data_IF_740098010287
#
_entry.id   IF_740098010287
#
_cell.length_a   1.000
_cell.length_b   1.000
_cell.length_c   1.000
_cell.angle_alpha   90.00
_cell.angle_beta   90.00
_cell.angle_gamma   90.00
#
_symmetry.space_group_name_H-M   'P 1'
#
loop_
_entity.id
_entity.type
_entity.pdbx_description
1 polymer ?
#
# COMPACT_ATOMS: atom_id res chain seq x y z
N UNK A 1 23.15 22.17 26.42
CA UNK A 1 22.59 21.84 27.28
C UNK A 1 21.07 21.69 26.58
N UNK A 2 20.49 20.69 26.06
CA UNK A 2 19.10 21.04 24.71
C UNK A 2 18.66 20.59 26.08
N UNK A 3 17.37 21.37 26.51
CA UNK A 3 16.96 21.02 28.21
C UNK A 3 15.48 20.60 27.28
N UNK A 4 15.30 18.77 27.51
CA UNK A 4 14.05 18.25 26.96
C UNK A 4 12.86 18.87 27.72
N UNK A 5 12.40 19.46 27.21
CA UNK A 5 10.55 19.82 28.13
C UNK A 5 9.93 18.61 27.97
N UNK A 6 9.61 18.21 28.87
CA UNK A 6 8.45 16.89 28.20
C UNK A 6 7.54 17.48 28.37
N UNK A 7 6.98 17.32 27.26
CA UNK A 7 5.58 18.32 27.03
C UNK A 7 4.48 16.98 27.28
N UNK A 8 3.71 17.14 27.93
CA UNK A 8 2.31 16.20 27.99
C UNK A 8 2.15 16.13 27.23
N UNK A 9 1.81 14.59 26.39
CA UNK A 9 1.06 14.28 24.91
C UNK A 9 -0.69 14.12 25.04
N UNK A 10 -0.95 14.86 24.53
CA UNK A 10 -2.74 15.23 24.85
C UNK A 10 -3.30 13.71 24.25
N UNK A 11 -2.86 13.45 23.71
CA UNK A 11 -2.97 11.30 22.79
C UNK A 11 -2.05 10.65 22.86
N UNK A 12 -2.39 9.31 23.41
CA UNK A 12 -1.51 8.22 23.54
C UNK A 12 -1.51 7.23 22.52
N UNK A 13 -0.74 7.53 20.91
CA UNK A 13 -0.94 6.67 20.04
C UNK A 13 0.40 5.87 19.88
N UNK A 14 0.24 4.65 20.15
CA UNK A 14 1.11 3.49 19.38
C UNK A 14 0.32 3.00 18.29
N UNK A 15 0.86 3.45 16.97
CA UNK A 15 0.66 2.67 15.56
C UNK A 15 1.51 1.45 15.26
N UNK A 16 2.77 1.74 15.96
CA UNK A 16 4.01 0.82 15.59
C UNK A 16 4.58 0.78 16.71
N UNK A 17 4.42 0.52 17.76
CA UNK A 17 4.80 0.85 18.87
C UNK A 17 5.99 1.02 19.07
N UNK A 18 6.52 2.39 18.61
CA UNK A 18 7.62 3.40 18.33
C UNK A 18 7.24 4.81 19.31
N UNK A 19 6.27 4.65 20.36
CA UNK A 19 6.01 5.76 20.92
C UNK A 19 5.23 6.21 20.87
N UNK A 20 5.14 7.31 21.83
CA UNK A 20 4.22 8.57 21.48
C UNK A 20 3.93 9.48 20.22
N UNK A 21 3.31 9.52 19.69
CA UNK A 21 3.09 10.89 18.80
C UNK A 21 1.82 12.08 19.31
N UNK A 22 2.94 13.35 18.91
CA UNK A 22 2.29 14.62 19.18
C UNK A 22 1.46 14.73 17.52
N UNK A 23 0.10 14.23 17.63
CA UNK A 23 -0.33 14.53 16.52
C UNK A 23 -0.36 16.05 16.02
N UNK A 24 -0.78 17.56 16.84
CA UNK A 24 -0.77 18.42 16.24
C UNK A 24 0.58 19.04 15.68
N UNK A 25 1.23 18.78 16.37
CA UNK A 25 2.69 18.78 16.06
C UNK A 25 3.29 18.64 14.68
N UNK A 26 2.98 17.27 14.65
CA UNK A 26 3.32 16.29 13.48
C UNK A 26 2.23 16.39 11.56
N UNK A 27 0.74 16.94 12.52
CA UNK A 27 0.11 17.16 11.32
C UNK A 27 0.92 18.48 10.55
N UNK A 28 1.42 19.67 11.49
CA UNK A 28 1.91 21.24 11.23
C UNK A 28 3.47 21.00 10.28
N UNK A 29 4.23 19.68 10.95
CA UNK A 29 4.89 19.32 10.21
C UNK A 29 4.76 18.86 8.85
N UNK A 30 3.78 18.04 8.63
CA UNK A 30 3.71 17.28 7.61
C UNK A 30 2.61 18.15 6.18
N UNK A 31 2.28 18.95 6.46
CA UNK A 31 1.26 20.25 5.86
C UNK A 31 2.15 21.25 5.33
N UNK A 32 2.92 21.82 6.44
CA UNK A 32 3.34 23.10 6.57
C UNK A 32 4.95 23.21 6.56
N UNK A 33 5.27 22.35 6.97
CA UNK A 33 7.05 22.32 6.89
C UNK A 33 7.42 21.85 5.96
N UNK A 34 7.39 20.75 5.87
CA UNK A 34 7.80 19.62 4.87
C UNK A 34 7.74 20.20 3.25
N UNK A 35 8.56 20.21 2.45
CA UNK A 35 8.34 20.46 1.54
C UNK A 35 8.42 19.34 0.83
N UNK A 36 6.97 18.80 -0.04
CA UNK A 36 6.77 17.77 -0.50
C UNK A 36 6.87 17.76 -2.43
N UNK A 37 7.29 19.24 -2.57
CA UNK A 37 6.77 19.01 -4.41
C UNK A 37 7.89 18.88 -5.29
N UNK A 38 8.96 18.42 -4.53
CA UNK A 38 10.11 17.78 -5.65
C UNK A 38 9.90 16.38 -5.36
N UNK A 39 8.99 15.50 -4.72
CA UNK A 39 8.37 14.00 -5.07
C UNK A 39 7.25 13.49 -6.10
N UNK A 40 6.23 15.22 -5.72
CA UNK A 40 5.48 15.11 -6.80
C UNK A 40 5.43 15.70 -7.94
N UNK A 41 6.34 15.95 -8.36
CA UNK A 41 7.36 16.35 -10.05
C UNK A 41 6.86 15.85 -10.86
N UNK A 42 6.11 15.87 -11.96
CA UNK A 42 5.98 14.88 -13.12
C UNK A 42 7.76 14.44 -13.75
N UNK A 43 8.29 15.09 -13.60
CA UNK A 43 9.82 14.65 -14.26
C UNK A 43 11.05 14.13 -12.65
N UNK A 44 10.28 13.35 -11.79
CA UNK A 44 11.05 13.45 -10.45
C UNK A 44 11.10 11.63 -11.16
N UNK A 45 12.56 11.31 -11.20
CA UNK A 45 13.15 10.36 -11.30
C UNK A 45 13.45 9.29 -9.86
N UNK A 46 13.55 8.22 -9.80
CA UNK A 46 13.50 7.29 -8.67
C UNK A 46 14.72 6.64 -9.18
N UNK A 47 15.42 6.63 -8.64
CA UNK A 47 16.83 5.52 -8.37
C UNK A 47 16.19 4.38 -7.80
N UNK A 48 16.63 3.57 -8.32
CA UNK A 48 16.04 2.13 -8.06
C UNK A 48 16.81 1.63 -6.34
N UNK A 49 18.05 2.44 -5.70
CA UNK A 49 18.19 2.05 -5.01
C UNK A 49 17.23 3.01 -4.01
N UNK A 50 16.68 4.27 -3.93
CA UNK A 50 16.27 4.76 -3.22
C UNK A 50 14.37 4.09 -3.25
N UNK A 51 14.52 3.32 -3.95
CA UNK A 51 13.55 2.27 -3.85
C UNK A 51 13.25 1.06 -2.89
N UNK A 52 14.87 1.05 -2.72
CA UNK A 52 15.32 -0.58 -1.72
C UNK A 52 15.71 0.14 -0.62
N UNK A 53 16.10 1.36 -0.33
CA UNK A 53 16.26 1.62 1.00
C UNK A 53 15.31 2.09 1.85
N UNK A 54 15.37 2.12 2.97
CA UNK A 54 14.48 2.06 4.30
C UNK A 54 14.13 3.64 4.62
N UNK A 55 14.96 4.30 3.50
CA UNK A 55 14.68 5.84 3.42
C UNK A 55 13.48 6.17 1.90
N UNK A 56 13.17 5.15 1.16
CA UNK A 56 12.25 5.22 0.42
C UNK A 56 11.03 5.18 0.68
N UNK A 57 9.69 3.94 -0.62
CA UNK A 57 8.64 3.53 -0.66
C UNK A 57 8.07 3.80 0.87
N UNK A 58 8.72 2.85 1.38
CA UNK A 58 8.23 1.93 3.05
C UNK A 58 8.11 3.04 3.92
N UNK A 59 9.08 3.99 4.20
CA UNK A 59 9.06 4.37 5.23
C UNK A 59 8.20 5.59 5.03
N UNK A 60 8.16 6.60 3.73
CA UNK A 60 7.10 7.51 3.38
C UNK A 60 5.70 7.27 3.07
N UNK A 61 5.17 6.16 2.93
CA UNK A 61 3.80 5.61 3.22
C UNK A 61 3.68 5.20 4.31
N UNK A 62 4.35 4.65 4.88
CA UNK A 62 4.24 3.95 6.12
C UNK A 62 4.26 5.38 7.59
N UNK A 63 4.77 6.55 7.37
CA UNK A 63 4.90 7.88 8.10
C UNK A 63 3.08 8.24 7.82
N UNK A 64 3.00 8.41 6.57
CA UNK A 64 1.42 9.17 6.43
C UNK A 64 0.62 8.06 6.96
N UNK A 65 0.73 6.96 6.66
CA UNK A 65 -0.79 5.93 7.00
C UNK A 65 -0.56 5.47 8.82
N UNK A 66 0.81 5.82 9.42
CA UNK A 66 0.84 5.73 10.69
C UNK A 66 -0.16 7.51 11.73
N UNK A 67 0.30 8.13 10.73
CA UNK A 67 -0.47 9.42 10.71
C UNK A 67 -1.96 9.31 10.93
N UNK A 68 -2.77 8.69 9.63
CA UNK A 68 -3.60 8.90 9.47
C UNK A 68 -4.39 8.27 10.45
N UNK A 69 -3.87 6.77 11.33
CA UNK A 69 -4.11 5.46 11.83
C UNK A 69 -4.03 6.67 13.31
N UNK A 70 -3.28 7.55 13.35
CA UNK A 70 -3.15 8.51 14.67
C UNK A 70 -4.24 9.42 15.26
N UNK A 71 -4.69 10.33 13.86
CA UNK A 71 -5.51 10.98 13.57
C UNK A 71 -7.23 10.13 13.99
N UNK A 72 -7.36 9.00 13.01
CA UNK A 72 -8.43 7.60 13.36
C UNK A 72 -8.95 7.71 14.97
N UNK A 73 -7.65 6.99 15.24
CA UNK A 73 -8.07 6.79 16.65
C UNK A 73 -8.23 7.99 17.82
N UNK A 74 -7.94 9.15 17.80
CA UNK A 74 -8.23 10.16 18.01
C UNK A 74 -9.69 10.99 17.99
N UNK A 75 -10.32 10.33 17.00
CA UNK A 75 -11.56 10.60 16.29
C UNK A 75 -11.41 11.84 14.97
N UNK A 76 -10.30 12.23 14.99
CA UNK A 76 -9.91 13.00 13.87
C UNK A 76 -10.16 12.83 12.51
N UNK A 77 -11.20 12.28 12.09
CA UNK A 77 -11.35 11.63 10.65
C UNK A 77 -10.80 12.38 9.46
N UNK A 78 -11.24 13.86 9.79
CA UNK A 78 -10.84 14.64 8.39
C UNK A 78 -9.27 14.85 8.52
N UNK A 79 -8.58 14.77 9.13
CA UNK A 79 -7.17 14.99 9.25
C UNK A 79 -6.47 13.70 9.22
N UNK A 80 -7.12 12.35 9.07
CA UNK A 80 -6.90 10.82 8.86
C UNK A 80 -7.11 10.97 7.27
N UNK A 81 -8.42 11.33 6.86
CA UNK A 81 -8.58 11.39 5.53
C UNK A 81 -7.31 12.48 4.72
N UNK A 82 -6.72 13.46 4.87
CA UNK A 82 -6.25 14.57 4.77
C UNK A 82 -4.71 13.31 4.56
N UNK A 83 -3.97 13.14 5.68
CA UNK A 83 -3.16 12.43 5.31
C UNK A 83 -2.75 11.36 4.60
N UNK A 84 -3.65 10.47 3.99
CA UNK A 84 -4.17 9.67 2.92
C UNK A 84 -4.24 10.51 1.83
N UNK A 85 -4.49 11.20 1.55
CA UNK A 85 -4.97 12.07 0.36
C UNK A 85 -3.56 12.68 -0.21
N UNK A 86 -2.71 12.90 0.73
CA UNK A 86 -1.41 13.76 0.94
C UNK A 86 -0.33 12.72 0.71
N UNK A 87 -0.64 11.37 1.04
CA UNK A 87 0.13 10.20 0.99
C UNK A 87 0.16 10.09 -0.82
N UNK A 88 -0.67 10.14 -1.26
CA UNK A 88 -1.23 9.66 -2.94
C UNK A 88 -0.71 10.95 -3.42
N UNK A 89 -0.86 11.99 -3.42
CA UNK A 89 -0.37 13.53 -3.98
C UNK A 89 1.44 13.38 -4.11
N UNK A 90 1.46 13.35 -2.83
CA UNK A 90 3.75 13.49 -2.79
C UNK A 90 3.81 11.87 -3.27
N UNK A 91 3.50 10.97 -3.40
CA UNK A 91 3.89 9.71 -3.51
C UNK A 91 3.00 9.24 -5.04
N UNK A 92 3.15 9.96 -5.72
CA UNK A 92 2.06 9.54 -7.30
C UNK A 92 3.04 8.84 -8.36
N UNK A 93 4.26 9.68 -8.14
CA UNK A 93 5.34 8.46 -9.14
C UNK A 93 5.70 7.43 -8.29
N UNK A 94 5.70 6.70 -7.30
CA UNK A 94 6.03 5.71 -6.92
C UNK A 94 5.41 4.29 -6.74
N UNK A 95 5.64 3.68 -6.98
CA UNK A 95 4.85 1.95 -7.61
C UNK A 95 4.02 1.77 -6.41
N UNK A 96 2.69 1.39 -6.81
CA UNK A 96 1.71 0.94 -5.35
C UNK A 96 2.19 -0.54 -5.03
N UNK A 97 3.13 -0.89 -6.03
CA UNK A 97 3.40 -2.53 -5.86
C UNK A 97 4.84 -2.57 -5.43
N UNK A 98 5.55 -3.45 -4.84
CA UNK A 98 7.33 -3.53 -5.17
C UNK A 98 7.74 -5.15 -4.87
N UNK A 99 6.77 -5.98 -4.93
CA UNK A 99 6.78 -7.27 -5.16
C UNK A 99 8.50 -7.71 -5.52
N UNK A 100 8.85 -7.04 -6.48
CA UNK A 100 10.38 -7.19 -7.14
C UNK A 100 11.13 -6.68 -6.54
N UNK A 101 11.31 -5.54 -5.12
CA UNK A 101 12.27 -5.68 -4.14
C UNK A 101 12.26 -6.87 -3.18
N UNK A 102 11.79 -7.95 -3.21
CA UNK A 102 11.01 -8.57 -1.91
C UNK A 102 10.70 -7.87 -0.77
N UNK A 103 10.62 -6.75 -0.45
CA UNK A 103 9.63 -5.84 0.40
C UNK A 103 8.59 -6.46 0.16
N UNK A 104 7.85 -7.09 0.92
CA UNK A 104 6.15 -7.43 1.42
C UNK A 104 5.51 -5.86 1.68
N UNK A 105 6.10 -5.27 2.95
CA UNK A 105 5.66 -4.36 3.57
C UNK A 105 5.32 -3.36 3.59
N UNK A 106 5.70 -2.17 1.92
CA UNK A 106 4.99 -1.64 1.46
C UNK A 106 3.65 -2.20 0.44
N UNK A 107 3.62 -3.12 -0.12
CA UNK A 107 2.44 -3.47 -0.62
C UNK A 107 1.38 -3.74 0.79
N UNK A 108 1.54 -4.05 1.80
CA UNK A 108 0.72 -4.44 2.75
C UNK A 108 0.04 -2.71 3.48
N UNK A 109 1.19 -1.82 3.74
CA UNK A 109 0.59 -0.44 3.66
C UNK A 109 -0.17 -0.42 2.43
N UNK A 110 0.23 -0.28 1.39
CA UNK A 110 -1.35 0.17 0.34
C UNK A 110 -2.33 -0.41 0.92
N UNK A 111 -2.70 -1.46 0.53
CA UNK A 111 -3.71 -2.37 1.21
C UNK A 111 -4.26 -1.77 2.34
N UNK A 112 -3.72 -1.47 3.71
CA UNK A 112 -3.89 -0.65 4.61
C UNK A 112 -4.75 0.92 4.33
N UNK A 113 -3.96 1.18 3.54
CA UNK A 113 -4.32 2.24 3.17
C UNK A 113 -5.95 2.44 2.41
N UNK A 114 -5.79 1.24 1.90
CA UNK A 114 -7.73 0.83 1.22
C UNK A 114 -8.62 0.85 2.02
N UNK A 115 -7.89 0.12 3.51
CA UNK A 115 -9.03 -0.28 4.23
C UNK A 115 -9.50 0.76 5.25
N UNK A 116 -8.35 1.83 5.33
CA UNK A 116 -8.79 3.14 6.39
C UNK A 116 -9.62 3.83 5.52
N UNK A 117 -9.61 4.42 4.39
CA UNK A 117 -10.77 4.45 3.48
C UNK A 117 -12.12 4.21 3.55
N UNK A 118 -11.79 3.16 3.28
CA UNK A 118 -13.11 2.41 3.70
C UNK A 118 -14.14 2.97 4.96
N UNK A 119 -13.16 3.02 6.02
CA UNK A 119 -13.46 2.94 8.02
C UNK A 119 -13.38 4.33 7.72
N UNK A 120 -12.96 5.53 7.32
CA UNK A 120 -13.12 6.77 7.09
C UNK A 120 -14.12 7.27 6.04
N UNK A 121 -15.22 6.56 5.83
CA UNK A 121 -16.47 6.71 5.20
C UNK A 121 -16.19 7.61 2.91
N UNK A 122 -15.00 7.28 3.15
CA UNK A 122 -13.98 7.50 1.55
C UNK A 122 -14.45 6.43 0.53
N UNK A 123 -15.35 5.65 0.16
CA UNK A 123 -15.81 4.59 -0.61
C UNK A 123 -15.18 4.85 -2.02
N UNK A 124 -15.41 6.06 -2.40
CA UNK A 124 -14.80 6.23 -4.11
C UNK A 124 -13.13 6.19 -4.20
N UNK A 125 -12.57 6.59 -3.22
CA UNK A 125 -10.88 6.86 -3.03
C UNK A 125 -10.48 5.18 -2.25
N UNK A 126 -11.28 4.70 -1.33
CA UNK A 126 -11.22 3.75 -1.23
C UNK A 126 -10.61 2.51 -2.65
N UNK A 127 -11.72 2.37 -3.41
CA UNK A 127 -12.27 1.94 -4.59
C UNK A 127 -11.02 2.03 -5.65
N UNK A 128 -10.95 3.64 -6.04
CA UNK A 128 -9.59 3.93 -6.78
C UNK A 128 -8.54 3.01 -6.79
N UNK A 129 -7.69 3.43 -5.36
CA UNK A 129 -6.88 3.09 -4.68
C UNK A 129 -6.37 1.35 -5.08
N UNK A 130 -7.63 0.31 -4.40
CA UNK A 130 -8.00 -0.99 -4.85
C UNK A 130 -7.57 -1.05 -6.43
N UNK A 131 -8.66 -0.41 -6.87
CA UNK A 131 -8.36 -0.76 -8.55
C UNK A 131 -6.74 -0.05 -9.17
N UNK A 132 -6.23 0.37 -8.31
CA UNK A 132 -4.97 0.90 -9.32
C UNK A 132 -3.63 -0.29 -8.82
N UNK A 133 -3.82 -0.58 -7.39
CA UNK A 133 -3.24 -1.20 -6.80
C UNK A 133 -2.92 -3.07 -7.03
N UNK A 134 -4.60 -3.20 -7.50
CA UNK A 134 -5.14 -4.93 -7.68
C UNK A 134 -4.31 -4.92 -9.47
N UNK A 135 -4.06 -4.01 -10.19
CA UNK A 135 -3.92 -4.28 -11.91
C UNK A 135 -2.38 -3.96 -11.98
N UNK A 136 -1.58 -3.27 -10.92
CA UNK A 136 -0.40 -3.32 -10.50
C UNK A 136 0.61 -4.66 -10.22
N UNK A 137 -0.49 -5.13 -9.25
CA UNK A 137 -0.11 -6.84 -8.60
C UNK A 137 -0.84 -8.15 -9.86
N UNK A 138 -1.76 -7.63 -10.25
CA UNK A 138 -2.12 -8.71 -11.53
C UNK A 138 -0.97 -8.62 -12.94
N UNK A 139 -0.63 -7.63 -13.00
CA UNK A 139 0.49 -6.93 -14.05
C UNK A 139 1.64 -7.87 -13.95
N UNK A 140 2.14 -7.49 -12.93
CA UNK A 140 3.19 -8.49 -11.64
C UNK A 140 3.43 -9.57 -11.71
N UNK A 141 1.89 -10.02 -11.38
CA UNK A 141 1.70 -11.68 -11.18
C UNK A 141 1.73 -12.12 -12.50
N UNK A 142 0.90 -11.81 -13.88
CA UNK A 142 1.25 -12.15 -14.80
C UNK A 142 2.82 -11.83 -15.53
N UNK A 143 3.85 -11.02 -15.47
CA UNK A 143 4.93 -11.50 -15.58
C UNK A 143 5.77 -12.16 -14.96
N UNK A 144 5.36 -12.79 -13.61
CA UNK A 144 6.01 -13.44 -12.70
C UNK A 144 5.66 -15.26 -12.96
N UNK A 145 4.86 -14.93 -13.46
CA UNK A 145 4.35 -16.50 -14.27
C UNK A 145 4.74 -16.72 -15.28
N UNK A 146 5.04 -16.20 -16.59
CA UNK A 146 6.28 -15.99 -17.63
C UNK A 146 7.19 -16.91 -17.40
N UNK A 147 7.70 -16.63 -16.22
CA UNK A 147 8.93 -16.95 -15.50
C UNK A 147 9.13 -17.88 -14.13
N UNK A 148 7.71 -18.57 -13.72
CA UNK A 148 7.31 -19.56 -13.06
C UNK A 148 8.85 -20.51 -12.25
N UNK A 149 9.29 -20.92 -13.25
CA UNK A 149 10.40 -21.67 -12.88
C UNK A 149 11.43 -20.35 -11.71
N UNK A 150 11.96 -19.51 -12.15
CA UNK A 150 12.60 -18.68 -11.05
C UNK A 150 12.36 -17.95 -10.47
N UNK A 151 10.77 -17.68 -10.81
CA UNK A 151 9.95 -16.45 -9.77
C UNK A 151 9.15 -16.60 -8.68
N UNK A 152 8.96 -17.98 -8.73
CA UNK A 152 7.86 -18.73 -7.93
C UNK A 152 7.10 -17.76 -6.24
N UNK A 153 8.17 -17.49 -6.05
CA UNK A 153 8.20 -16.80 -5.03
C UNK A 153 7.62 -15.43 -4.69
N UNK A 154 7.87 -14.78 -6.16
CA UNK A 154 7.31 -13.77 -5.99
C UNK A 154 5.77 -13.72 -7.16
N UNK A 155 5.28 -14.45 -8.30
CA UNK A 155 4.14 -14.66 -7.95
C UNK A 155 3.56 -14.85 -6.94
N UNK A 156 3.80 -15.66 -6.02
CA UNK A 156 2.89 -16.36 -4.83
C UNK A 156 2.80 -14.98 -4.12
N UNK A 157 3.66 -14.25 -3.74
CA UNK A 157 3.43 -13.37 -3.08
C UNK A 157 2.58 -11.99 -3.53
N UNK A 158 2.72 -12.12 -4.73
CA UNK A 158 1.47 -11.21 -5.63
C UNK A 158 0.00 -11.66 -5.22
N UNK A 159 -0.18 -13.00 -5.12
CA UNK A 159 -1.46 -13.49 -5.08
C UNK A 159 -1.49 -13.69 -3.73
N UNK A 160 -0.71 -13.53 -2.62
CA UNK A 160 -1.20 -12.90 -0.94
C UNK A 160 -1.68 -11.34 -1.14
N UNK A 161 -1.19 -10.71 -1.78
CA UNK A 161 -1.60 -9.35 -1.76
C UNK A 161 -3.17 -9.31 -2.54
N UNK A 162 -3.24 -9.55 -3.42
CA UNK A 162 -4.22 -9.58 -3.93
C UNK A 162 -5.60 -10.58 -3.28
N UNK A 163 -5.42 -11.66 -2.92
CA UNK A 163 -6.50 -12.37 -1.34
C UNK A 163 -6.56 -11.17 -0.34
N UNK A 164 -5.12 -10.54 0.34
CA UNK A 164 -5.38 -9.83 1.06
C UNK A 164 -6.48 -7.71 0.72
N UNK A 165 -6.27 -7.61 -0.05
CA UNK A 165 -6.90 -6.01 -0.97
C UNK A 165 -8.23 -7.51 -1.24
N UNK A 166 -8.69 -8.07 -1.67
CA UNK A 166 -10.05 -8.65 -2.11
C UNK A 166 -11.08 -8.63 -0.96
N UNK A 167 -9.94 -9.28 0.68
CA UNK A 167 -10.86 -8.97 1.59
C UNK A 167 -11.26 -7.76 2.15
N UNK A 168 -10.40 -7.30 2.45
CA UNK A 168 -10.51 -5.60 2.44
C UNK A 168 -11.45 -4.70 1.69
N UNK A 169 -11.21 -4.90 0.71
CA UNK A 169 -12.33 -4.26 -0.46
C UNK A 169 -13.64 -5.00 0.34
N UNK A 170 -14.19 -6.45 0.39
CA UNK A 170 -14.71 -7.22 1.04
C UNK A 170 -15.75 -6.91 1.82
N UNK A 171 -14.70 -6.36 2.85
CA UNK A 171 -15.07 -5.95 4.31
C UNK A 171 -15.58 -3.96 4.57
N UNK A 172 -15.10 -3.62 3.64
CA UNK A 172 -15.48 -2.29 3.59
C UNK A 172 -16.81 -1.43 2.45
N UNK A 173 -17.42 -2.81 1.81
CA UNK A 173 -18.56 -3.09 1.41
C UNK A 173 -18.89 -3.19 -0.04
N UNK A 174 -17.56 -2.94 -0.17
CA UNK A 174 -17.39 -3.26 -1.93
C UNK A 174 -17.80 -4.69 -2.96
N UNK A 175 -18.25 -5.55 -2.46
CA UNK A 175 -18.65 -6.76 -3.21
C UNK A 175 -18.26 -6.85 -4.19
N UNK A 176 -18.95 -6.29 -5.11
CA UNK A 176 -18.87 -6.29 -6.74
C UNK A 176 -17.38 -6.09 -6.88
N UNK A 177 -16.94 -5.26 -6.46
CA UNK A 177 -15.09 -5.23 -6.52
C UNK A 177 -14.23 -6.35 -6.04
N UNK A 178 -14.71 -6.82 -5.07
CA UNK A 178 -14.14 -7.80 -4.50
C UNK A 178 -14.49 -9.07 -5.33
N UNK A 179 -15.14 -9.74 -5.49
CA UNK A 179 -15.70 -10.48 -6.57
C UNK A 179 -14.92 -10.34 -7.58
N UNK A 180 -14.55 -9.21 -8.26
CA UNK A 180 -14.09 -9.03 -9.72
C UNK A 180 -12.22 -9.40 -9.80
N UNK A 181 -12.16 -8.85 -8.48
CA UNK A 181 -10.52 -9.37 -8.35
C UNK A 181 -10.35 -10.64 -7.91
N UNK A 182 -11.03 -11.35 -7.07
CA UNK A 182 -11.24 -12.45 -7.12
C UNK A 182 -11.16 -13.68 -8.87
N UNK A 183 -12.50 -12.84 -9.29
CA UNK A 183 -12.60 -14.11 -10.21
C UNK A 183 -11.08 -13.40 -11.66
N UNK A 184 -10.62 -12.18 -11.31
CA UNK A 184 -9.76 -11.96 -12.30
C UNK A 184 -8.06 -12.65 -11.80
N UNK A 185 -8.22 -12.97 -10.79
CA UNK A 185 -6.65 -13.49 -10.37
C UNK A 185 -6.90 -15.19 -10.28
N UNK A 186 -8.03 -15.66 -10.21
CA UNK A 186 -8.80 -17.16 -10.08
C UNK A 186 -8.43 -17.31 -11.83
N UNK A 187 -8.51 -16.66 -12.78
CA UNK A 187 -8.95 -16.83 -14.31
C UNK A 187 -7.25 -17.29 -14.46
N UNK A 188 -6.29 -15.97 -13.99
CA UNK A 188 -4.66 -15.95 -14.17
C UNK A 188 -4.17 -17.48 -14.10
N UNK A 189 -4.66 -18.06 -12.37
CA UNK A 189 -4.53 -19.32 -11.88
C UNK A 189 -4.82 -20.31 -13.03
N UNK A 190 -5.84 -19.92 -13.69
CA UNK A 190 -6.32 -21.36 -14.42
C UNK A 190 -5.44 -21.87 -15.90
N UNK A 191 -5.09 -20.33 -16.12
CA UNK A 191 -4.26 -20.15 -17.47
C UNK A 191 -3.33 -21.17 -17.00
N UNK A 192 -2.60 -20.77 -15.77
CA UNK A 192 -1.03 -21.12 -14.97
C UNK A 192 -1.44 -22.87 -15.03
N UNK A 193 -2.35 -23.79 -14.77
CA UNK A 193 -2.54 -24.94 -14.13
C UNK A 193 -2.87 -25.18 -15.54
N UNK A 194 -3.52 -24.72 -16.42
CA UNK A 194 -4.25 -25.37 -17.61
C UNK A 194 -3.09 -25.72 -18.38
N UNK A 195 -1.76 -24.70 -18.61
CA UNK A 195 -0.99 -24.68 -19.31
C UNK A 195 -0.29 -25.80 -19.17
N UNK A 196 0.21 -26.81 -17.71
CA UNK A 196 0.63 -27.31 -17.05
C UNK A 196 0.63 -28.85 -17.78
N UNK A 197 -0.81 -29.21 -17.81
CA UNK A 197 -1.93 -30.42 -18.07
C UNK A 197 -1.72 -30.53 -19.05
N UNK A 198 -1.00 -29.76 -20.34
CA UNK A 198 -1.09 -29.61 -21.55
C UNK A 198 -0.02 -30.11 -22.06
N UNK A 199 1.56 -30.07 -21.65
CA UNK A 199 3.18 -29.56 -21.31
C UNK A 199 3.43 -31.48 -21.12
N UNK A 200 2.38 -32.02 -20.27
CA UNK A 200 3.05 -33.46 -19.75
C UNK A 200 2.64 -34.71 -20.79
N UNK A 201 1.63 -34.18 -21.48
CA UNK A 201 0.76 -34.86 -22.61
C UNK A 201 1.84 -34.95 -23.80
N UNK A 202 2.75 -34.50 -23.79
CA UNK A 202 3.88 -35.01 -25.57
C UNK A 202 4.58 -35.83 -25.48
N UNK A 203 4.93 -36.30 -24.53
CA UNK A 203 5.94 -37.43 -24.31
C UNK A 203 6.30 -38.48 -24.44
N UNK A 204 5.50 -39.48 -25.54
CA UNK A 204 5.52 -40.74 -25.40
C UNK A 204 5.24 -41.25 -27.14
#
# INVERSE_FOLDING_TARGET
GVSSKFVPFKNNISSLDVGLADTDRLYELMTEKFSWDALARDDYFIDYQNLYTFLGVMSQRGLFTSMAHAFEKVGEMDRAVEMLDKCQEVMKNYPLETVCLGFSSNDYIVVEMVSMYYRLGQPEKARNLAVNLFNSLLESARFYLEFYEFAQDEFELCGQYIYFLQDEVRNGGDADLAKKIGNSFEALIDIATGGAAASDGSES
#
